data_IF_631632903706
#
_entry.id   IF_631632903706
#
_cell.length_a   1.000
_cell.length_b   1.000
_cell.length_c   1.000
_cell.angle_alpha   90.00
_cell.angle_beta   90.00
_cell.angle_gamma   90.00
#
_symmetry.space_group_name_H-M   'P 1'
#
loop_
_entity.id
_entity.type
_entity.pdbx_description
1 polymer ?
#
# COMPACT_ATOMS: atom_id res chain seq x y z
N UNK A 1 29.57 -22.59 -37.53
CA UNK A 1 29.62 -22.35 -36.04
C UNK A 1 28.47 -22.41 -35.52
N UNK A 2 28.13 -23.36 -34.57
CA UNK A 2 26.92 -23.48 -34.01
C UNK A 2 26.86 -22.87 -32.70
N UNK A 3 25.71 -21.67 -33.04
CA UNK A 3 25.35 -21.16 -32.06
C UNK A 3 25.19 -20.96 -30.95
N UNK A 4 25.32 -20.87 -30.05
CA UNK A 4 25.27 -21.50 -28.35
C UNK A 4 23.62 -21.10 -28.17
N UNK A 5 22.79 -22.02 -28.09
CA UNK A 5 21.47 -20.96 -27.69
C UNK A 5 21.47 -20.07 -26.61
N UNK A 6 20.71 -19.12 -26.87
CA UNK A 6 21.01 -17.89 -25.91
C UNK A 6 19.79 -18.17 -24.52
N UNK A 7 20.44 -18.95 -23.66
CA UNK A 7 19.59 -19.10 -22.42
C UNK A 7 19.18 -18.21 -21.80
N UNK A 8 19.88 -16.65 -21.78
CA UNK A 8 19.62 -15.71 -20.75
C UNK A 8 18.34 -14.94 -21.33
N UNK A 9 18.38 -14.86 -22.78
CA UNK A 9 17.14 -13.72 -23.45
C UNK A 9 16.01 -14.82 -23.28
N UNK A 10 16.17 -16.18 -23.32
CA UNK A 10 14.88 -17.66 -23.37
C UNK A 10 14.34 -16.84 -22.16
N UNK A 11 15.28 -16.78 -21.08
CA UNK A 11 14.81 -16.86 -19.30
C UNK A 11 14.39 -15.49 -19.29
N UNK A 12 14.80 -14.17 -19.94
CA UNK A 12 14.08 -13.06 -19.64
C UNK A 12 12.56 -12.70 -20.38
N UNK A 13 12.52 -13.32 -21.36
CA UNK A 13 11.63 -13.88 -22.12
C UNK A 13 10.53 -14.35 -21.38
N UNK A 14 10.87 -15.71 -20.35
CA UNK A 14 9.95 -16.37 -19.60
C UNK A 14 9.35 -16.01 -18.54
N UNK A 15 10.49 -14.42 -17.89
CA UNK A 15 10.17 -13.54 -16.95
C UNK A 15 9.04 -12.74 -17.88
N UNK A 16 8.81 -12.11 -18.72
CA UNK A 16 7.86 -10.82 -19.07
C UNK A 16 6.69 -11.88 -19.06
N UNK A 17 6.66 -13.20 -19.73
CA UNK A 17 5.19 -13.98 -19.94
C UNK A 17 4.70 -13.94 -18.36
N UNK A 18 5.58 -14.12 -17.37
CA UNK A 18 5.03 -14.37 -15.91
C UNK A 18 4.50 -12.85 -15.27
N UNK A 19 5.06 -11.85 -15.74
CA UNK A 19 5.25 -10.56 -15.11
C UNK A 19 3.67 -9.90 -16.05
N UNK A 20 3.45 -10.35 -17.11
CA UNK A 20 2.30 -9.49 -17.65
C UNK A 20 1.00 -9.77 -16.98
N UNK A 21 -0.01 -8.64 -17.59
CA UNK A 21 -1.10 -8.73 -16.77
C UNK A 21 -1.82 -9.66 -18.33
N UNK A 22 -3.11 -10.54 -17.16
CA UNK A 22 -3.25 -11.42 -17.78
C UNK A 22 -4.56 -11.22 -19.24
N UNK A 23 -4.97 -9.82 -19.62
CA UNK A 23 -5.59 -9.07 -21.10
C UNK A 23 -4.47 -9.16 -21.69
N UNK A 24 -2.77 -9.00 -21.66
CA UNK A 24 -2.22 -8.91 -22.59
C UNK A 24 -1.30 -10.12 -22.70
N UNK A 25 -1.29 -11.43 -22.03
CA UNK A 25 -0.72 -12.89 -22.09
C UNK A 25 -0.62 -13.16 -23.59
N UNK A 26 -1.66 -12.87 -24.32
CA UNK A 26 -1.36 -13.16 -26.23
C UNK A 26 -0.45 -12.34 -26.79
N UNK A 27 -0.67 -11.10 -26.31
CA UNK A 27 0.68 -10.25 -27.10
C UNK A 27 2.21 -10.27 -26.52
N UNK A 28 1.89 -11.08 -25.16
CA UNK A 28 3.05 -10.99 -24.68
C UNK A 28 4.01 -12.60 -25.52
N UNK A 29 2.79 -13.70 -25.62
CA UNK A 29 3.40 -14.78 -26.26
C UNK A 29 2.93 -15.10 -27.90
N UNK A 30 2.64 -14.00 -28.74
CA UNK A 30 3.13 -13.54 -29.77
C UNK A 30 4.30 -12.81 -29.87
N UNK A 31 5.15 -11.55 -29.15
CA UNK A 31 6.41 -11.92 -28.58
C UNK A 31 6.87 -12.43 -28.69
N UNK A 32 6.84 -13.72 -27.47
CA UNK A 32 7.98 -14.65 -27.23
C UNK A 32 8.08 -15.74 -28.61
N UNK A 33 7.18 -15.91 -29.40
CA UNK A 33 7.14 -16.61 -30.66
C UNK A 33 7.98 -15.85 -31.77
N UNK A 34 7.82 -14.29 -31.98
CA UNK A 34 8.61 -13.68 -33.02
C UNK A 34 9.97 -13.56 -32.58
N UNK A 35 10.65 -14.25 -30.94
CA UNK A 35 12.07 -13.93 -30.07
C UNK A 35 13.03 -15.14 -31.76
N UNK A 36 12.63 -16.44 -31.70
CA UNK A 36 13.26 -16.98 -32.69
C UNK A 36 13.78 -16.70 -34.14
N UNK A 37 13.01 -15.47 -34.50
CA UNK A 37 13.16 -14.88 -35.94
C UNK A 37 13.97 -13.79 -35.90
N UNK A 38 14.08 -13.09 -34.36
CA UNK A 38 14.97 -12.03 -34.31
C UNK A 38 16.13 -12.22 -34.52
N UNK A 39 17.81 -11.36 -34.87
CA UNK A 39 18.84 -11.76 -34.90
C UNK A 39 19.62 -11.95 -34.33
N UNK A 40 20.40 -13.02 -34.16
CA UNK A 40 21.10 -13.24 -32.67
C UNK A 40 21.51 -12.04 -32.02
N UNK A 41 22.18 -10.76 -32.54
CA UNK A 41 22.72 -9.76 -32.26
C UNK A 41 21.75 -8.80 -31.55
N UNK A 42 20.69 -9.24 -32.08
CA UNK A 42 19.58 -8.54 -31.05
C UNK A 42 18.37 -8.62 -30.08
N UNK A 43 18.70 -9.94 -30.21
CA UNK A 43 17.52 -10.96 -29.30
C UNK A 43 17.81 -10.72 -27.68
N UNK A 44 19.11 -10.07 -27.12
CA UNK A 44 18.96 -9.89 -25.67
C UNK A 44 18.50 -8.72 -25.78
N UNK A 45 18.44 -7.80 -26.11
CA UNK A 45 18.22 -6.42 -26.22
C UNK A 45 16.40 -6.46 -26.49
N UNK A 46 15.79 -7.21 -27.12
CA UNK A 46 14.44 -7.35 -27.38
C UNK A 46 13.94 -8.18 -26.03
N UNK A 47 14.24 -9.12 -25.83
CA UNK A 47 13.99 -10.11 -24.32
C UNK A 47 13.90 -9.11 -23.37
N UNK A 48 15.01 -7.93 -23.24
CA UNK A 48 14.95 -7.17 -22.52
C UNK A 48 13.73 -6.25 -22.55
N UNK A 49 13.43 -5.49 -23.76
CA UNK A 49 12.94 -5.14 -23.95
C UNK A 49 11.13 -4.95 -23.79
N UNK A 50 10.81 -6.44 -24.23
CA UNK A 50 9.62 -7.39 -23.50
C UNK A 50 9.45 -7.44 -22.40
N UNK A 51 10.60 -7.52 -21.63
CA UNK A 51 10.58 -7.35 -19.93
C UNK A 51 10.30 -6.43 -19.84
N UNK A 52 10.73 -5.23 -19.67
CA UNK A 52 10.60 -3.89 -19.69
C UNK A 52 9.25 -3.38 -19.77
N UNK A 53 8.28 -3.71 -20.92
CA UNK A 53 7.01 -3.64 -21.20
C UNK A 53 6.27 -4.09 -20.63
N UNK A 54 6.58 -5.58 -20.27
CA UNK A 54 6.03 -6.65 -19.15
C UNK A 54 5.88 -5.95 -17.97
N UNK A 55 6.76 -5.11 -17.21
CA UNK A 55 6.92 -4.32 -15.93
C UNK A 55 5.99 -3.39 -16.23
N UNK A 56 6.03 -2.35 -17.36
CA UNK A 56 5.76 -1.46 -17.44
C UNK A 56 3.72 -1.22 -17.60
N UNK A 57 3.26 -2.51 -18.03
CA UNK A 57 1.80 -2.58 -18.64
C UNK A 57 1.51 -3.21 -16.89
N UNK A 58 2.02 -4.37 -16.25
CA UNK A 58 2.08 -4.61 -15.25
C UNK A 58 1.82 -3.79 -13.85
N UNK A 59 2.71 -2.81 -13.75
CA UNK A 59 2.90 -1.27 -13.03
C UNK A 59 1.91 -0.90 -12.96
N UNK A 60 0.96 -0.45 -13.96
CA UNK A 60 -0.22 0.12 -14.83
C UNK A 60 -1.39 -0.64 -14.40
N UNK A 61 -1.83 -1.75 -14.47
CA UNK A 61 -2.63 -2.66 -14.12
C UNK A 61 -3.16 -2.35 -12.91
N UNK A 62 -4.86 -1.92 -13.38
CA UNK A 62 -5.33 -2.24 -12.34
C UNK A 62 -5.73 -2.89 -11.07
N UNK A 63 -5.21 -4.38 -10.71
CA UNK A 63 -5.24 -5.48 -10.42
C UNK A 63 -4.06 -5.07 -9.62
N UNK A 64 -2.85 -4.68 -10.26
CA UNK A 64 -1.98 -4.58 -9.28
C UNK A 64 -1.90 -3.59 -8.49
N UNK A 65 -2.11 -2.40 -9.06
CA UNK A 65 -2.67 -0.94 -8.43
C UNK A 65 -3.03 -1.15 -7.04
N UNK A 66 -3.91 -2.00 -7.30
CA UNK A 66 -5.02 -2.52 -6.14
C UNK A 66 -4.58 -3.36 -5.12
N UNK A 67 -3.49 -4.37 -5.36
CA UNK A 67 -2.67 -5.61 -4.73
C UNK A 67 -1.79 -4.41 -4.01
N UNK A 68 -1.10 -3.78 -4.49
CA UNK A 68 -0.07 -2.63 -3.62
C UNK A 68 -0.76 -1.96 -3.01
N UNK A 69 -1.74 -1.14 -3.43
CA UNK A 69 -2.71 -0.15 -2.62
C UNK A 69 -2.89 -0.74 -1.28
N UNK A 70 -3.76 -1.99 -1.22
CA UNK A 70 -4.27 -2.54 -0.16
C UNK A 70 -3.41 -3.39 0.82
N UNK A 71 -2.21 -3.68 -0.26
CA UNK A 71 -0.74 -4.52 0.67
C UNK A 71 -0.88 -3.04 2.02
N UNK A 72 -0.20 -2.10 1.13
CA UNK A 72 0.27 -0.40 1.80
C UNK A 72 -0.87 -0.60 3.34
N UNK A 73 -1.93 -0.56 2.80
CA UNK A 73 -2.70 -0.13 3.77
C UNK A 73 -2.94 -0.84 4.69
N UNK A 74 -3.13 -2.13 4.55
CA UNK A 74 -2.60 -3.23 5.76
C UNK A 74 -1.65 -3.44 6.70
N UNK A 75 -0.51 -3.81 5.59
CA UNK A 75 0.77 -3.74 6.09
C UNK A 75 1.10 -2.31 7.02
N UNK A 76 0.68 -1.47 6.22
CA UNK A 76 0.96 0.33 6.51
C UNK A 76 0.28 0.79 8.28
N UNK A 77 -1.05 -0.29 8.61
CA UNK A 77 -1.88 -0.17 9.61
C UNK A 77 -1.02 -0.79 11.07
N UNK A 78 -0.31 -2.24 10.61
CA UNK A 78 -0.03 -3.04 11.17
C UNK A 78 0.91 -2.67 11.86
N UNK A 79 2.36 -1.95 10.94
CA UNK A 79 3.12 -1.54 11.31
C UNK A 79 2.99 -0.28 12.29
N UNK A 80 1.76 0.60 12.14
CA UNK A 80 1.61 1.29 12.73
C UNK A 80 0.71 1.39 14.10
N UNK A 81 0.24 -0.05 14.44
CA UNK A 81 -0.34 -0.54 15.26
C UNK A 81 1.02 -0.96 16.21
N UNK A 82 2.10 -1.59 15.61
CA UNK A 82 3.28 -2.31 16.37
C UNK A 82 3.62 -0.80 17.27
N UNK A 83 4.05 0.26 16.35
CA UNK A 83 4.54 1.37 16.94
C UNK A 83 4.19 1.77 18.12
N UNK A 84 3.00 1.70 17.74
CA UNK A 84 1.87 2.37 19.03
C UNK A 84 2.07 1.37 20.49
N UNK A 85 2.08 -0.25 20.05
CA UNK A 85 2.38 -0.88 20.99
C UNK A 85 3.39 -0.48 21.73
N UNK A 86 4.71 -0.58 20.96
CA UNK A 86 5.75 -0.27 21.80
C UNK A 86 5.80 1.18 22.11
N UNK A 87 5.39 2.19 21.78
CA UNK A 87 5.34 3.20 22.47
C UNK A 87 4.25 3.47 24.08
N UNK A 88 3.38 2.58 23.64
CA UNK A 88 2.54 2.37 24.88
C UNK A 88 3.73 1.57 26.10
N UNK A 89 3.98 0.71 25.44
CA UNK A 89 5.01 -0.06 26.60
C UNK A 89 6.06 0.57 27.19
N UNK A 90 6.47 1.51 26.68
CA UNK A 90 7.74 2.39 27.04
C UNK A 90 7.01 3.67 27.67
N UNK A 91 5.68 3.99 27.83
CA UNK A 91 5.00 4.87 28.41
C UNK A 91 4.33 4.08 29.91
N UNK A 92 4.36 2.86 29.82
CA UNK A 92 4.39 2.19 30.90
C UNK A 92 4.84 2.04 32.35
N UNK A 93 6.41 1.80 31.32
CA UNK A 93 7.74 1.85 32.45
C UNK A 93 7.76 3.30 33.07
N UNK A 94 7.12 4.33 32.32
CA UNK A 94 7.27 5.35 33.19
C UNK A 94 6.26 5.90 33.83
N UNK A 95 5.24 5.16 34.24
CA UNK A 95 4.38 5.32 34.85
C UNK A 95 3.30 6.34 34.69
N UNK A 96 3.02 6.94 32.73
CA UNK A 96 2.27 7.89 32.34
C UNK A 96 1.18 7.30 31.87
N UNK A 97 0.04 6.34 32.46
CA UNK A 97 -0.95 6.18 32.43
C UNK A 97 -2.02 6.69 30.85
N UNK A 98 -2.24 8.11 31.26
CA UNK A 98 -2.92 8.56 29.42
C UNK A 98 -2.28 8.44 28.54
N UNK A 99 -0.92 8.51 28.12
CA UNK A 99 -0.73 8.25 26.65
C UNK A 99 -0.67 6.66 26.94
N UNK A 100 -0.26 5.85 27.61
CA UNK A 100 0.00 4.67 27.46
C UNK A 100 -1.66 3.58 27.10
N UNK A 101 -2.50 4.09 27.91
CA UNK A 101 -4.09 3.45 27.10
C UNK A 101 -4.31 4.00 26.08
N UNK A 102 -3.75 5.35 25.52
CA UNK A 102 -3.80 6.10 23.84
C UNK A 102 -3.41 5.31 23.05
N UNK A 103 -2.15 5.12 23.45
CA UNK A 103 -1.32 4.08 22.85
C UNK A 103 -1.91 2.57 22.21
N UNK A 104 -1.98 1.82 23.44
CA UNK A 104 -3.23 0.47 22.93
C UNK A 104 -4.04 1.43 22.36
N UNK A 105 -4.88 1.95 22.59
CA UNK A 105 -6.27 2.00 22.07
C UNK A 105 -6.02 2.41 20.59
N UNK A 106 -5.39 3.45 19.86
CA UNK A 106 -4.85 3.26 18.99
C UNK A 106 -4.34 2.18 18.02
N UNK A 107 -3.14 1.60 18.68
CA UNK A 107 -2.73 -0.16 18.09
C UNK A 107 -4.29 -0.43 17.88
N UNK A 108 -4.76 -0.60 18.83
CA UNK A 108 -5.91 -1.63 18.45
C UNK A 108 -6.88 -1.20 17.40
N UNK A 109 -7.44 0.10 17.50
CA UNK A 109 -7.88 0.48 16.49
C UNK A 109 -7.55 0.08 14.69
N UNK A 110 -6.14 0.61 14.54
CA UNK A 110 -5.19 0.06 13.82
C UNK A 110 -5.72 -1.32 13.16
N UNK A 111 -5.49 -1.85 13.99
CA UNK A 111 -5.41 -3.29 14.05
C UNK A 111 -6.78 -3.59 13.56
N UNK A 112 -7.95 -3.60 13.97
CA UNK A 112 -9.35 -3.24 13.49
C UNK A 112 -9.47 -3.05 12.12
N UNK A 113 -9.12 -1.36 11.45
CA UNK A 113 -9.04 -0.99 10.51
C UNK A 113 -8.40 -2.20 9.52
N UNK A 114 -7.39 -2.29 9.44
CA UNK A 114 -6.32 -3.42 8.75
C UNK A 114 -7.49 -4.51 8.53
N UNK A 115 -7.87 -5.07 9.67
CA UNK A 115 -8.64 -6.17 9.31
C UNK A 115 -10.06 -6.13 8.58
N UNK A 116 -10.76 -5.13 8.62
CA UNK A 116 -11.90 -4.35 7.86
C UNK A 116 -11.52 -4.18 6.50
N UNK A 117 -10.28 -3.34 6.54
CA UNK A 117 -9.45 -2.84 4.62
C UNK A 117 -9.57 -4.60 4.36
N UNK A 118 -8.95 -5.89 4.86
CA UNK A 118 -8.30 -7.21 4.32
C UNK A 118 -9.37 -7.60 4.34
N UNK A 119 -11.17 -7.13 4.52
CA UNK A 119 -12.43 -8.24 4.74
C UNK A 119 -13.53 -7.77 3.72
N UNK A 120 -13.60 -5.77 3.91
CA UNK A 120 -14.59 -5.18 3.04
C UNK A 120 -13.74 -4.27 2.28
N UNK A 121 -12.37 -4.21 1.87
CA UNK A 121 -11.85 -3.70 1.09
C UNK A 121 -11.81 -2.16 1.25
N UNK A 122 -11.82 -1.02 0.64
CA UNK A 122 -11.20 0.58 0.47
C UNK A 122 -12.40 1.34 1.30
N UNK A 123 -13.40 0.48 1.04
CA UNK A 123 -15.11 1.42 1.46
C UNK A 123 -15.28 1.18 2.63
N UNK A 124 -14.51 0.13 3.75
CA UNK A 124 -14.45 0.75 4.91
C UNK A 124 -12.95 1.38 5.50
N UNK A 125 -12.07 1.08 5.19
CA UNK A 125 -11.03 2.09 4.86
C UNK A 125 -11.60 3.60 5.18
N UNK A 126 -12.43 3.89 4.23
CA UNK A 126 -12.81 5.54 4.60
C UNK A 126 -13.84 5.23 5.03
N UNK A 127 -14.74 4.80 5.40
CA UNK A 127 -16.12 4.56 6.42
C UNK A 127 -15.75 4.63 7.54
N UNK A 128 -14.46 4.13 8.41
CA UNK A 128 -13.60 3.95 9.16
C UNK A 128 -13.21 5.17 10.11
N UNK A 129 -12.18 5.65 9.00
CA UNK A 129 -11.10 6.39 9.09
C UNK A 129 -12.15 7.59 9.66
N UNK A 130 -13.13 8.29 8.36
CA UNK A 130 -13.27 9.57 8.89
C UNK A 130 -13.84 9.75 10.01
N UNK A 131 -15.01 8.94 10.70
CA UNK A 131 -15.51 9.33 12.31
C UNK A 131 -14.33 9.14 13.19
N UNK A 132 -13.08 8.51 13.17
CA UNK A 132 -12.02 8.20 13.95
C UNK A 132 -11.33 9.83 13.96
N UNK A 133 -10.75 9.96 12.32
CA UNK A 133 -9.96 11.68 12.62
C UNK A 133 -10.97 12.28 13.15
N UNK A 134 -12.65 12.24 13.26
CA UNK A 134 -13.17 12.76 13.63
C UNK A 134 -12.84 13.42 15.29
N UNK A 135 -12.88 12.07 15.61
CA UNK A 135 -12.80 11.53 17.39
C UNK A 135 -11.09 12.54 17.77
N UNK A 136 -10.51 12.31 16.63
CA UNK A 136 -9.34 12.54 17.26
C UNK A 136 -8.99 14.30 16.77
N UNK A 137 -9.46 14.49 16.01
CA UNK A 137 -9.37 16.27 15.81
C UNK A 137 -10.05 16.80 17.22
N UNK A 138 -11.38 16.35 17.37
CA UNK A 138 -12.02 16.75 18.79
C UNK A 138 -11.00 16.88 20.01
N UNK A 139 -10.28 15.48 20.23
CA UNK A 139 -9.40 15.52 21.31
C UNK A 139 -8.20 16.61 21.49
N UNK A 140 -7.54 16.53 19.89
CA UNK A 140 -6.49 17.48 19.65
C UNK A 140 -6.86 18.98 19.91
N UNK A 141 -7.93 19.17 19.37
CA UNK A 141 -8.74 20.67 20.21
C UNK A 141 -9.11 20.99 21.42
N UNK A 142 -9.26 19.63 22.19
CA UNK A 142 -9.96 19.90 23.30
C UNK A 142 -8.47 19.84 24.40
N UNK A 143 -7.75 19.23 23.68
CA UNK A 143 -6.00 19.10 24.18
C UNK A 143 -5.24 20.37 24.21
N UNK A 144 -5.47 21.15 23.26
CA UNK A 144 -5.00 22.33 22.91
C UNK A 144 -5.57 23.64 24.04
N UNK A 145 -6.56 23.82 23.89
CA UNK A 145 -7.88 24.88 24.46
C UNK A 145 -8.24 24.51 25.85
N UNK A 146 -7.87 23.16 26.43
CA UNK A 146 -8.74 22.85 27.96
C UNK A 146 -7.66 23.59 28.95
N UNK A 147 -8.11 23.70 30.23
CA UNK A 147 -6.91 24.35 30.67
C UNK A 147 -6.11 23.59 31.41
N UNK A 148 -5.95 22.06 31.59
CA UNK A 148 -5.31 20.92 31.62
C UNK A 148 -3.82 21.25 31.04
N UNK A 149 -3.19 22.45 30.79
CA UNK A 149 -1.88 22.02 30.57
C UNK A 149 -0.61 21.06 31.78
N UNK A 150 -1.14 19.71 31.70
CA UNK A 150 -0.23 18.91 32.20
C UNK A 150 0.94 18.54 30.98
N UNK A 151 2.22 18.46 31.85
CA UNK A 151 3.40 18.24 31.16
C UNK A 151 3.76 16.59 29.46
N UNK A 152 2.39 15.92 29.93
CA UNK A 152 2.20 15.14 28.84
C UNK A 152 1.54 15.83 27.58
N UNK A 153 0.38 16.38 28.21
CA UNK A 153 -0.39 17.39 26.78
C UNK A 153 0.47 17.15 25.54
N UNK A 154 1.79 17.89 25.61
CA UNK A 154 2.45 18.12 24.12
C UNK A 154 2.52 17.10 23.26
N UNK A 155 2.88 15.75 24.20
CA UNK A 155 3.55 14.65 23.66
C UNK A 155 2.43 13.87 23.07
N UNK A 156 0.48 14.04 24.22
CA UNK A 156 -0.14 13.35 23.64
C UNK A 156 -0.99 14.16 22.04
N UNK A 157 -0.60 15.01 22.15
CA UNK A 157 -1.16 16.41 21.15
C UNK A 157 -0.13 15.78 20.05
N UNK A 158 0.71 15.81 20.12
CA UNK A 158 1.76 14.96 19.08
C UNK A 158 1.53 13.85 18.06
N UNK A 159 1.33 12.90 19.38
CA UNK A 159 1.13 11.45 18.53
C UNK A 159 -0.57 11.38 18.26
N UNK A 160 -1.61 12.33 19.18
CA UNK A 160 -2.63 12.58 17.93
C UNK A 160 -2.88 13.12 16.53
N UNK A 161 -1.91 14.22 16.20
CA UNK A 161 -1.70 15.02 15.44
C UNK A 161 -0.75 13.77 14.02
N UNK A 162 -0.16 12.77 14.46
CA UNK A 162 0.77 11.85 13.66
C UNK A 162 -0.31 10.51 13.33
N UNK A 163 -1.33 10.73 14.42
CA UNK A 163 -2.70 9.22 13.90
C UNK A 163 -3.61 9.79 12.75
N UNK A 164 -3.73 11.43 12.90
CA UNK A 164 -4.36 12.15 12.14
C UNK A 164 -3.98 12.08 10.52
N UNK A 165 -2.64 12.42 10.44
CA UNK A 165 -1.63 12.62 9.12
C UNK A 165 -1.88 10.96 8.64
N UNK A 166 -1.52 9.92 9.38
CA UNK A 166 -1.35 8.14 8.72
C UNK A 166 -2.78 8.14 8.29
N UNK A 167 -3.79 8.97 9.07
CA UNK A 167 -5.04 8.19 8.58
C UNK A 167 -5.78 9.08 7.16
N UNK A 168 -5.73 10.15 7.32
CA UNK A 168 -5.36 11.29 6.06
C UNK A 168 -4.79 10.35 5.13
N UNK A 169 -3.47 10.22 5.03
CA UNK A 169 -2.58 9.39 4.02
C UNK A 169 -3.51 8.22 3.76
N UNK A 170 -4.04 7.16 4.26
CA UNK A 170 -4.60 6.24 4.25
C UNK A 170 -5.80 6.19 3.61
N UNK A 171 -6.78 7.49 4.32
CA UNK A 171 -8.24 7.57 3.01
C UNK A 171 -7.37 8.19 1.99
N UNK A 172 -6.45 8.66 1.54
CA UNK A 172 -5.79 9.60 0.01
C UNK A 172 -5.65 8.22 -0.81
N UNK A 173 -5.50 6.99 -0.25
CA UNK A 173 -5.05 5.96 -1.19
C UNK A 173 -6.08 5.43 -1.56
N UNK A 174 -6.72 5.13 -0.20
CA UNK A 174 -8.06 4.20 -0.45
C UNK A 174 -9.12 4.75 -1.67
N UNK A 175 -9.24 6.03 -1.51
CA UNK A 175 -9.84 6.81 -2.39
C UNK A 175 -8.99 6.99 -4.19
N UNK A 176 -8.17 7.23 -4.19
CA UNK A 176 -7.41 6.81 -5.44
C UNK A 176 -7.40 5.90 -5.80
N UNK A 177 -7.22 4.22 -5.20
CA UNK A 177 -7.70 2.96 -5.69
C UNK A 177 -9.02 2.95 -6.12
N UNK A 178 -10.33 3.40 -5.10
CA UNK A 178 -11.34 3.20 -5.08
C UNK A 178 -11.80 4.16 -6.73
N UNK A 179 -11.02 4.82 -7.08
CA UNK A 179 -11.34 5.89 -8.04
C UNK A 179 -11.19 5.13 -9.63
N UNK A 180 -9.59 4.42 -9.46
CA UNK A 180 -8.99 3.96 -10.65
C UNK A 180 -10.28 2.48 -11.16
N UNK A 181 -10.66 1.86 -10.06
CA UNK A 181 -11.66 0.75 -9.71
C UNK A 181 -13.15 0.93 -11.16
N UNK A 182 -13.68 2.42 -10.65
CA UNK A 182 -14.77 2.53 -10.88
C UNK A 182 -14.91 3.25 -12.20
N UNK A 183 -13.84 3.63 -12.52
CA UNK A 183 -13.37 4.19 -14.13
C UNK A 183 -13.37 2.96 -14.69
N UNK A 184 -13.53 1.78 -14.68
CA UNK A 184 -13.48 0.49 -15.52
C UNK A 184 -14.85 0.20 -15.70
N UNK A 185 -15.79 0.41 -14.62
CA UNK A 185 -16.92 0.10 -15.19
C UNK A 185 -17.86 0.89 -16.05
N UNK A 186 -18.07 1.80 -16.28
CA UNK A 186 -18.54 2.68 -16.65
C UNK A 186 -17.60 3.00 -18.19
N UNK A 187 -17.08 1.77 -18.73
CA UNK A 187 -17.46 1.46 -20.41
C UNK A 187 -17.99 0.56 -20.87
N UNK A 188 -19.28 0.64 -21.13
CA UNK A 188 -19.91 -0.43 -22.16
C UNK A 188 -19.24 -0.63 -23.62
#
# INVERSE_FOLDING_TARGET
>A
MIDKPDTHGSRLLGLALRIAPPERHEWFAAMAAEYEHVPTSAQGRFALGCLLAAGRERAISPQFVNAVARGLLIGGAMFWAGLNIRFAGRMSANEALVPEVLGYATALTFTIGAMATARYGYRATIALAAPLMAVLALVAIFLRHGSAQAPLSNLTIALVVEDLVVLALAVAIAAFASRQTRMRQGHP
#
